data_IF_517221540053
#
_entry.id   IF_517221540053
#
_cell.length_a   1.000
_cell.length_b   1.000
_cell.length_c   1.000
_cell.angle_alpha   90.00
_cell.angle_beta   90.00
_cell.angle_gamma   90.00
#
_symmetry.space_group_name_H-M   'P 1'
#
loop_
_entity.id
_entity.type
_entity.pdbx_description
1 polymer ?
#
# COMPACT_ATOMS: atom_id res chain seq x y z
N UNK A 1 7.52 -13.63 3.67
CA UNK A 1 6.82 -13.47 3.84
C UNK A 1 5.48 -15.10 4.50
N UNK A 2 4.53 -14.52 5.08
CA UNK A 2 3.82 -15.58 4.95
C UNK A 2 2.74 -15.86 4.45
N UNK A 3 2.41 -14.94 2.92
CA UNK A 3 1.59 -14.64 1.92
C UNK A 3 2.34 -14.31 0.81
N UNK A 4 3.37 -15.21 0.25
CA UNK A 4 4.16 -14.46 -0.69
C UNK A 4 3.66 -14.16 -2.20
N UNK A 5 2.63 -14.65 -2.55
CA UNK A 5 2.01 -13.88 -3.53
C UNK A 5 1.10 -12.88 -3.95
N UNK A 6 0.85 -12.07 -2.82
CA UNK A 6 0.08 -11.02 -2.03
C UNK A 6 1.21 -10.10 -2.23
N UNK A 7 2.69 -10.24 -2.41
CA UNK A 7 3.51 -9.42 -2.77
C UNK A 7 3.58 -8.62 -4.05
N UNK A 8 2.53 -9.58 -5.03
CA UNK A 8 2.84 -9.04 -6.70
C UNK A 8 1.87 -8.17 -6.46
N UNK A 9 0.73 -7.68 -5.54
CA UNK A 9 0.35 -6.76 -5.69
C UNK A 9 0.58 -5.23 -5.43
N UNK A 10 1.80 -4.98 -5.02
CA UNK A 10 2.96 -4.02 -4.77
C UNK A 10 4.19 -3.80 -5.70
N UNK A 11 4.06 -4.57 -6.55
CA UNK A 11 4.94 -4.23 -7.66
C UNK A 11 4.55 -2.16 -7.85
N UNK A 12 6.14 -1.57 -8.18
CA UNK A 12 6.07 -0.38 -8.81
C UNK A 12 5.38 -0.33 -9.99
N UNK A 13 4.56 0.57 -10.14
CA UNK A 13 3.92 1.49 -11.22
C UNK A 13 3.00 0.32 -11.74
N UNK A 14 2.12 -0.19 -10.78
CA UNK A 14 0.91 -1.34 -11.08
C UNK A 14 -0.26 -0.57 -10.43
N UNK A 15 -0.40 0.12 -9.83
CA UNK A 15 -1.23 0.85 -8.95
C UNK A 15 -1.67 2.06 -9.02
N UNK A 16 -2.78 2.58 -9.93
CA UNK A 16 -2.94 3.84 -10.37
C UNK A 16 -4.52 4.59 -9.29
N UNK A 17 -5.18 3.63 -9.27
CA UNK A 17 -6.15 3.84 -8.79
C UNK A 17 -7.15 3.06 -7.42
N UNK A 18 -6.92 3.65 -6.16
CA UNK A 18 -7.57 2.79 -5.44
C UNK A 18 -8.80 1.83 -5.66
N UNK A 19 -9.73 2.17 -6.23
CA UNK A 19 -10.68 0.96 -6.35
C UNK A 19 -10.37 0.45 -7.65
N UNK A 20 -9.74 0.42 -8.78
CA UNK A 20 -9.10 -0.75 -9.52
C UNK A 20 -8.22 -1.60 -8.24
N UNK A 21 -7.88 -0.93 -7.85
CA UNK A 21 -6.52 -1.79 -7.34
C UNK A 21 -7.39 -2.58 -6.00
N UNK A 22 -8.04 -1.97 -5.27
CA UNK A 22 -9.45 -3.08 -4.53
C UNK A 22 -9.82 -3.91 -5.19
N UNK A 23 -10.58 -3.44 -6.30
CA UNK A 23 -11.27 -4.47 -6.59
C UNK A 23 -11.10 -5.62 -7.64
N UNK A 24 -9.45 -5.67 -8.30
CA UNK A 24 -8.70 -6.42 -8.84
C UNK A 24 -7.73 -7.25 -7.81
N UNK A 25 -7.52 -6.89 -6.77
CA UNK A 25 -7.37 -7.60 -5.52
C UNK A 25 -7.77 -8.46 -4.87
N UNK A 26 -9.73 -8.38 -4.86
CA UNK A 26 -10.29 -9.23 -3.92
C UNK A 26 -10.73 -9.97 -5.36
N UNK A 27 -10.72 -9.82 -6.61
CA UNK A 27 -10.90 -10.77 -7.94
C UNK A 27 -9.78 -11.89 -7.95
N UNK A 28 -9.11 -11.18 -7.55
CA UNK A 28 -7.05 -12.16 -7.95
C UNK A 28 -7.46 -13.32 -6.57
N UNK A 29 -7.68 -12.95 -5.92
CA UNK A 29 -8.21 -13.93 -4.70
C UNK A 29 -9.07 -14.68 -4.71
N UNK A 30 -10.62 -14.40 -5.34
CA UNK A 30 -11.49 -15.45 -5.85
C UNK A 30 -11.03 -15.95 -6.73
N UNK A 31 -10.08 -15.56 -7.92
CA UNK A 31 -10.60 -16.52 -8.86
C UNK A 31 -9.24 -17.52 -9.20
N UNK A 32 -7.88 -16.78 -8.63
CA UNK A 32 -6.86 -17.59 -8.34
C UNK A 32 -7.02 -18.35 -6.97
N UNK A 33 -6.82 -19.55 -7.18
CA UNK A 33 -6.98 -20.92 -6.30
C UNK A 33 -5.78 -21.00 -5.07
N UNK A 34 -4.65 -20.59 -6.45
CA UNK A 34 -3.25 -20.67 -5.10
C UNK A 34 -3.29 -19.70 -4.10
N UNK A 35 -3.55 -18.41 -4.53
CA UNK A 35 -3.97 -17.03 -3.63
C UNK A 35 -4.42 -16.82 -2.49
N UNK A 36 -5.82 -17.70 -2.89
CA UNK A 36 -7.05 -17.93 -1.76
C UNK A 36 -6.19 -19.26 -1.22
N UNK A 37 -5.70 -20.15 -1.45
CA UNK A 37 -5.10 -21.19 -0.57
C UNK A 37 -4.14 -20.70 0.38
N UNK A 38 -3.47 -19.67 0.13
CA UNK A 38 -2.61 -18.89 1.04
C UNK A 38 -3.18 -18.24 2.07
N UNK A 39 -4.28 -17.80 2.11
CA UNK A 39 -5.43 -17.05 3.31
C UNK A 39 -5.83 -18.48 4.15
N UNK A 40 -6.49 -19.31 3.10
CA UNK A 40 -7.26 -20.57 3.93
C UNK A 40 -6.20 -21.34 5.03
N UNK A 41 -4.75 -21.35 4.55
CA UNK A 41 -3.59 -22.61 5.23
C UNK A 41 -3.62 -21.55 6.32
N UNK A 42 -3.94 -20.12 6.44
CA UNK A 42 -3.72 -19.41 8.04
C UNK A 42 -4.72 -19.38 8.53
N UNK A 43 -5.88 -20.15 8.22
CA UNK A 43 -7.36 -20.25 8.59
C UNK A 43 -8.12 -18.58 8.65
N UNK A 44 -7.69 -17.74 7.40
CA UNK A 44 -8.24 -16.67 6.94
C UNK A 44 -8.92 -16.47 6.08
N UNK A 45 -10.62 -16.11 6.05
CA UNK A 45 -11.23 -15.70 5.33
C UNK A 45 -11.03 -13.92 4.31
N UNK A 46 -10.59 -13.98 3.11
CA UNK A 46 -10.93 -12.59 2.61
C UNK A 46 -12.40 -12.49 2.52
N UNK A 47 -12.67 -11.40 2.91
CA UNK A 47 -14.32 -10.93 3.18
C UNK A 47 -14.61 -9.40 2.42
N UNK A 48 -13.22 -8.59 2.46
CA UNK A 48 -13.33 -7.71 1.23
C UNK A 48 -12.01 -7.30 1.24
N UNK A 49 -11.49 -6.35 0.28
CA UNK A 49 -10.24 -5.69 0.17
C UNK A 49 -10.26 -3.96 0.04
N UNK A 50 -9.22 -3.97 0.28
CA UNK A 50 -8.92 -2.25 0.42
C UNK A 50 -7.91 -1.92 -1.10
N UNK A 51 -7.89 -0.63 -1.23
CA UNK A 51 -6.41 -0.26 -2.33
C UNK A 51 -6.39 1.17 -1.78
N UNK A 52 -4.81 1.95 -2.10
CA UNK A 52 -4.66 3.13 -1.86
C UNK A 52 -4.62 3.25 -3.44
N UNK A 53 -4.75 4.99 -3.55
CA UNK A 53 -4.59 5.44 -4.39
C UNK A 53 -2.40 5.30 -4.78
N UNK A 54 -2.12 6.17 -6.02
CA UNK A 54 -1.09 5.78 -6.35
C UNK A 54 -0.19 6.70 -4.75
N UNK A 55 1.22 6.16 -4.73
CA UNK A 55 1.98 6.96 -3.83
C UNK A 55 3.33 7.43 -4.59
N UNK A 56 3.67 8.81 -4.05
CA UNK A 56 4.35 9.59 -4.26
C UNK A 56 5.86 10.28 -3.78
N UNK A 57 6.91 10.62 -4.09
CA UNK A 57 7.91 11.28 -3.08
C UNK A 57 7.84 12.22 -2.52
N UNK A 58 8.13 12.52 -1.20
CA UNK A 58 7.85 13.54 -0.82
C UNK A 58 9.14 13.53 -0.16
N UNK A 59 9.88 14.70 -0.20
CA UNK A 59 11.71 14.78 0.21
C UNK A 59 11.69 16.44 0.72
N UNK A 60 12.82 16.25 1.16
CA UNK A 60 13.17 17.90 1.87
C UNK A 60 14.09 18.63 0.69
N UNK A 61 14.65 17.88 -0.03
CA UNK A 61 15.30 18.42 -1.52
C UNK A 61 14.80 17.94 -2.40
N UNK A 62 14.75 18.86 -3.77
CA UNK A 62 14.15 18.97 -4.97
C UNK A 62 15.17 17.19 -5.47
N UNK A 63 14.03 16.35 -5.76
CA UNK A 63 14.12 15.38 -6.78
C UNK A 63 13.12 15.66 -8.14
N UNK A 64 13.86 15.66 -9.45
CA UNK A 64 13.40 15.57 -10.30
C UNK A 64 13.42 14.45 -11.46
N UNK A 65 14.98 14.24 -11.42
CA UNK A 65 15.06 12.68 -12.61
C UNK A 65 15.16 11.84 -11.46
N UNK A 66 15.85 10.64 -12.27
CA UNK A 66 16.09 9.19 -11.60
C UNK A 66 17.79 9.76 -10.85
N UNK A 67 18.54 10.24 -11.51
CA UNK A 67 19.37 10.83 -11.18
C UNK A 67 19.80 11.30 -9.84
N UNK A 68 18.89 12.07 -9.52
CA UNK A 68 18.76 13.20 -8.24
C UNK A 68 18.59 11.87 -7.19
N UNK A 69 18.35 11.03 -7.11
CA UNK A 69 17.86 9.75 -6.25
C UNK A 69 19.64 9.66 -5.93
N UNK A 70 20.49 9.45 -6.25
CA UNK A 70 21.92 9.18 -6.10
C UNK A 70 22.43 9.19 -5.17
N UNK A 71 22.64 8.52 -3.38
CA UNK A 71 22.74 8.92 -2.65
C UNK A 71 21.79 9.52 -1.78
N UNK A 72 20.37 9.04 -1.90
CA UNK A 72 19.32 10.06 -1.07
C UNK A 72 18.87 8.92 -0.18
N UNK A 73 18.67 9.32 1.02
CA UNK A 73 18.01 7.98 2.10
C UNK A 73 16.47 8.88 1.83
N UNK A 74 15.87 7.44 1.43
CA UNK A 74 14.71 7.50 1.16
C UNK A 74 13.81 6.77 1.84
N UNK A 75 12.87 7.23 2.99
CA UNK A 75 12.26 5.92 3.40
C UNK A 75 11.13 5.23 2.30
N UNK A 76 11.27 4.17 2.38
CA UNK A 76 10.27 3.15 1.58
C UNK A 76 10.70 1.45 2.17
N UNK A 77 9.70 0.45 1.62
CA UNK A 77 9.91 -0.99 2.19
C UNK A 77 9.18 -1.43 0.60
N UNK A 78 9.65 -3.14 0.86
CA UNK A 78 9.28 -4.05 -0.02
C UNK A 78 9.57 -3.42 -1.42
N UNK A 79 8.93 -4.12 -2.21
CA UNK A 79 9.62 -3.49 -4.25
C UNK A 79 9.97 -2.17 -4.51
N UNK A 80 9.31 -1.39 -3.83
CA UNK A 80 9.88 0.20 -4.03
C UNK A 80 11.10 0.53 -3.47
N UNK A 81 11.47 0.15 -2.59
CA UNK A 81 12.29 -0.19 -1.72
C UNK A 81 13.71 -0.68 -2.88
N UNK A 82 13.28 -1.42 -3.35
CA UNK A 82 14.15 -2.32 -4.69
C UNK A 82 14.21 -1.21 -6.14
N UNK A 83 13.73 -0.81 -6.24
CA UNK A 83 13.27 -0.17 -7.40
C UNK A 83 14.15 1.45 -6.79
N UNK A 84 14.13 2.28 -6.00
CA UNK A 84 14.75 3.25 -5.21
C UNK A 84 16.13 2.66 -5.07
N UNK A 85 16.56 1.37 -5.23
CA UNK A 85 17.97 1.17 -4.81
C UNK A 85 18.59 0.98 -6.35
N UNK A 86 17.99 0.43 -7.24
CA UNK A 86 18.30 0.33 -8.69
C UNK A 86 18.37 2.00 -9.51
N UNK A 87 18.18 3.03 -8.61
CA UNK A 87 17.91 4.40 -9.22
C UNK A 87 19.28 5.55 -7.92
N UNK A 88 19.88 4.47 -7.52
CA UNK A 88 21.11 4.52 -6.75
C UNK A 88 20.96 5.64 -5.27
N UNK A 89 19.60 5.35 -4.74
CA UNK A 89 18.86 5.90 -3.50
C UNK A 89 19.68 4.39 -2.11
N UNK A 90 19.65 4.90 -0.95
CA UNK A 90 19.68 4.25 0.02
C UNK A 90 17.94 4.08 0.74
N UNK A 91 17.66 3.13 0.68
CA UNK A 91 16.21 2.91 1.38
C UNK A 91 16.28 2.72 2.76
N UNK A 92 15.32 3.81 3.53
CA UNK A 92 15.43 3.62 5.18
C UNK A 92 14.06 2.83 5.12
N UNK A 93 14.06 1.65 6.37
CA UNK A 93 13.46 0.80 6.62
C UNK A 93 12.22 1.57 7.88
N UNK A 94 12.42 2.67 8.11
CA UNK A 94 11.27 3.62 8.82
C UNK A 94 10.09 3.36 9.15
N UNK A 95 9.59 3.19 10.04
CA UNK A 95 7.59 3.42 10.24
C UNK A 95 7.15 4.51 10.53
N UNK A 96 6.08 4.56 9.36
CA UNK A 96 5.67 5.58 9.13
C UNK A 96 5.66 6.83 10.37
N UNK A 97 5.13 6.39 11.66
CA UNK A 97 4.81 7.22 12.79
C UNK A 97 6.35 7.77 13.29
N UNK A 98 7.38 7.49 12.82
CA UNK A 98 8.50 7.79 12.98
C UNK A 98 9.27 8.95 11.81
N UNK A 99 8.34 8.89 10.03
CA UNK A 99 8.79 9.33 9.26
C UNK A 99 9.16 10.71 9.89
N UNK A 100 8.25 11.21 10.49
CA UNK A 100 8.41 12.69 10.46
C UNK A 100 9.52 13.50 11.19
N UNK A 101 9.75 12.86 12.08
CA UNK A 101 11.11 13.31 12.97
C UNK A 101 12.33 12.47 11.93
N UNK A 102 12.82 11.92 11.50
CA UNK A 102 13.43 11.54 10.37
C UNK A 102 13.65 12.32 9.17
N UNK A 103 12.98 13.21 8.91
CA UNK A 103 12.94 13.98 7.74
C UNK A 103 13.36 15.08 8.26
N UNK A 104 12.39 15.84 9.44
CA UNK A 104 12.55 16.99 10.69
C UNK A 104 14.59 16.84 10.88
N UNK A 105 14.75 15.95 11.18
CA UNK A 105 16.33 15.75 11.72
C UNK A 105 17.59 15.67 10.67
N UNK A 106 17.37 15.30 9.25
CA UNK A 106 17.47 15.82 8.11
C UNK A 106 18.48 13.91 8.44
N UNK A 107 18.04 12.60 9.01
CA UNK A 107 17.87 11.36 9.11
C UNK A 107 17.81 10.86 7.93
N UNK A 108 16.76 11.23 7.57
CA UNK A 108 16.16 10.53 5.44
C UNK A 108 15.95 12.35 4.73
N UNK A 109 16.17 11.94 3.71
CA UNK A 109 16.01 13.26 2.43
C UNK A 109 14.91 13.10 1.88
N UNK A 110 13.46 12.38 1.76
CA UNK A 110 12.71 12.25 1.65
C UNK A 110 11.85 10.58 1.93
N UNK A 111 10.34 10.24 1.62
CA UNK A 111 9.93 9.51 2.09
C UNK A 111 8.79 9.36 1.31
N UNK A 112 8.32 8.22 0.74
CA UNK A 112 7.38 7.41 0.18
C UNK A 112 5.82 6.98 0.35
N UNK A 113 5.03 8.50 0.09
CA UNK A 113 3.77 8.09 0.65
C UNK A 113 2.44 8.34 -0.47
N UNK A 114 1.12 7.60 0.18
CA UNK A 114 -0.08 8.52 -0.48
C UNK A 114 -0.37 9.57 0.00
N UNK A 115 -1.15 10.60 -0.68
CA UNK A 115 -1.47 11.82 -0.43
C UNK A 115 -2.07 12.05 1.46
N UNK A 116 -3.10 10.85 1.78
CA UNK A 116 -3.67 10.94 2.96
C UNK A 116 -3.07 10.75 3.81
N UNK A 117 -2.09 9.92 3.94
CA UNK A 117 -0.87 9.67 4.81
C UNK A 117 0.05 10.88 5.00
N UNK A 118 0.21 10.97 4.11
CA UNK A 118 1.11 12.53 4.50
C UNK A 118 0.84 13.50 5.05
N UNK A 119 -0.46 14.27 4.54
CA UNK A 119 -1.33 15.09 5.27
C UNK A 119 -1.94 14.40 6.66
N UNK A 120 -2.03 13.63 7.41
CA UNK A 120 -2.32 12.82 8.81
C UNK A 120 -0.92 12.64 9.16
N UNK A 121 0.56 12.65 8.63
CA UNK A 121 1.29 12.73 9.66
C UNK A 121 2.25 14.00 9.45
N UNK A 122 1.51 15.31 8.80
CA UNK A 122 2.13 16.40 8.92
C UNK A 122 3.41 16.33 7.98
N UNK A 123 3.45 15.13 7.01
CA UNK A 123 4.91 15.56 6.02
C UNK A 123 4.98 16.84 5.39
N UNK A 124 3.78 17.30 4.91
CA UNK A 124 4.22 18.45 4.01
C UNK A 124 5.08 19.96 4.73
N UNK A 125 4.81 20.03 6.04
CA UNK A 125 5.54 20.52 7.10
C UNK A 125 7.01 20.44 7.22
N UNK A 126 7.67 19.31 6.50
CA UNK A 126 9.09 18.91 6.60
C UNK A 126 9.08 18.67 5.01
N UNK A 127 8.48 17.98 4.23
CA UNK A 127 8.91 17.82 2.79
C UNK A 127 8.22 18.95 2.31
N UNK A 128 9.44 19.85 1.30
CA UNK A 128 9.06 21.02 0.29
C UNK A 128 8.76 20.45 -1.12
N UNK A 129 9.22 19.71 -1.22
CA UNK A 129 9.04 19.15 -2.60
C UNK A 129 8.41 17.37 -2.55
N UNK A 130 7.66 17.68 -3.64
CA UNK A 130 6.56 16.44 -4.04
C UNK A 130 7.40 16.02 -5.57
N UNK A 131 7.75 15.08 -5.91
CA UNK A 131 7.85 14.55 -7.12
C UNK A 131 6.61 13.16 -7.77
N UNK A 132 5.88 14.22 -8.35
CA UNK A 132 4.25 13.07 -8.69
C UNK A 132 4.54 12.11 -9.84
N UNK A 133 5.52 11.26 -9.46
CA UNK A 133 5.95 9.88 -9.93
C UNK A 133 5.18 8.76 -9.16
N UNK A 134 4.19 8.13 -10.11
CA UNK A 134 3.58 7.38 -9.11
C UNK A 134 3.93 5.89 -8.89
N UNK A 135 5.17 5.91 -8.29
CA UNK A 135 6.00 5.29 -7.73
C UNK A 135 5.96 3.75 -7.02
N UNK A 136 4.14 3.65 -6.75
CA UNK A 136 3.52 2.41 -5.89
C UNK A 136 2.35 2.90 -5.55
N UNK A 137 1.93 1.70 -4.36
CA UNK A 137 0.69 2.24 -3.84
C UNK A 137 0.82 0.91 -3.02
N UNK A 138 -0.68 0.76 -2.14
CA UNK A 138 -0.77 -0.72 -0.98
C UNK A 138 -2.36 -0.79 -2.00
N UNK A 139 -2.39 -2.24 -1.93
CA UNK A 139 -3.86 -3.09 -1.90
C UNK A 139 -3.70 -4.38 -0.74
N UNK A 140 -5.17 -4.54 -0.27
CA UNK A 140 -4.46 -5.40 0.84
C UNK A 140 -5.93 -6.02 0.82
N UNK A 141 -5.97 -7.17 1.63
CA UNK A 141 -7.14 -8.18 1.99
C UNK A 141 -7.67 -7.93 3.67
N UNK A 142 -9.18 -7.47 2.80
CA UNK A 142 -9.54 -7.27 4.19
C UNK A 142 -10.20 -8.67 4.72
N UNK A 143 -9.54 -9.32 6.10
CA UNK A 143 -9.34 -10.54 6.55
C UNK A 143 -10.39 -10.63 7.60
N UNK A 144 -11.46 -12.19 7.68
CA UNK A 144 -11.60 -12.57 9.12
C UNK A 144 -11.16 -14.23 9.64
N UNK A 145 -11.44 -13.94 10.73
CA UNK A 145 -10.83 -15.30 11.04
C UNK A 145 -11.46 -16.55 10.57
N UNK A 146 -11.65 -17.73 9.66
CA UNK A 146 -12.64 -18.56 9.18
C UNK A 146 -13.63 -19.62 9.97
N UNK A 147 -13.21 -19.75 11.24
CA UNK A 147 -13.39 -20.40 12.10
C UNK A 147 -14.90 -18.88 12.93
N UNK A 148 -14.73 -17.81 12.85
CA UNK A 148 -15.60 -16.59 13.74
C UNK A 148 -16.69 -16.63 12.27
N UNK A 149 -16.37 -16.67 10.77
CA UNK A 149 -16.89 -16.33 9.81
C UNK A 149 -17.95 -17.75 9.63
N UNK A 150 -17.40 -18.85 9.86
CA UNK A 150 -18.18 -20.31 10.47
C UNK A 150 -19.64 -20.43 11.26
N UNK A 151 -19.26 -19.52 12.10
CA UNK A 151 -20.07 -19.08 13.51
C UNK A 151 -21.34 -17.83 12.99
N UNK A 152 -21.31 -16.90 12.09
CA UNK A 152 -21.97 -16.15 11.70
C UNK A 152 -22.72 -16.52 11.45
N UNK A 153 -24.27 -16.11 11.57
CA UNK A 153 -25.74 -16.55 10.38
C UNK A 153 -25.28 -16.19 9.51
N UNK A 154 -26.21 -16.89 8.52
CA UNK A 154 -26.43 -17.17 7.24
C UNK A 154 -26.65 -15.45 6.34
N UNK A 155 -27.93 -14.88 7.33
CA UNK A 155 -28.04 -13.70 6.97
C UNK A 155 -27.19 -12.54 6.74
N UNK A 156 -26.22 -12.82 7.87
CA UNK A 156 -25.00 -11.49 8.01
C UNK A 156 -23.83 -12.52 7.32
N UNK A 157 -23.66 -13.65 6.74
CA UNK A 157 -22.75 -13.68 6.21
C UNK A 157 -22.88 -13.18 4.50
N UNK A 158 -24.30 -13.34 3.93
CA UNK A 158 -24.89 -13.02 3.09
C UNK A 158 -24.90 -11.07 2.89
N UNK A 159 -25.22 -10.66 3.94
CA UNK A 159 -25.22 -9.32 4.20
C UNK A 159 -23.65 -8.40 3.97
N UNK A 160 -22.99 -9.01 4.78
CA UNK A 160 -21.25 -8.78 4.16
C UNK A 160 -20.84 -9.14 2.73
N UNK A 161 -21.12 -10.28 2.32
CA UNK A 161 -20.95 -10.70 0.68
C UNK A 161 -21.50 -9.40 -0.47
N UNK A 162 -22.27 -8.91 -0.22
CA UNK A 162 -23.16 -8.24 -0.61
C UNK A 162 -22.75 -6.56 -0.71
N UNK A 163 -22.10 -6.29 0.48
CA UNK A 163 -21.13 -5.43 0.58
C UNK A 163 -20.24 -4.91 -0.20
N UNK A 164 -19.76 -6.10 -0.26
CA UNK A 164 -18.00 -6.14 -0.74
C UNK A 164 -18.13 -5.04 -2.15
N UNK A 165 -19.19 -5.18 -3.58
CA UNK A 165 -19.11 -4.28 -4.45
C UNK A 165 -19.42 -2.99 -3.98
N UNK A 166 -19.92 -2.67 -3.23
CA UNK A 166 -20.30 -1.18 -2.64
C UNK A 166 -19.06 -0.86 -2.13
N UNK A 167 -18.29 -1.43 -0.98
CA UNK A 167 -17.22 -0.69 -0.72
C UNK A 167 -15.94 -0.71 -1.45
N UNK A 168 -16.07 -1.33 -2.28
CA UNK A 168 -14.94 -1.37 -3.29
C UNK A 168 -15.18 -0.42 -4.47
N UNK A 169 -16.46 0.28 -4.24
CA UNK A 169 -16.72 1.46 -5.17
C UNK A 169 -16.64 2.57 -4.24
N UNK A 170 -16.65 2.70 -3.28
CA UNK A 170 -16.85 4.06 -2.16
C UNK A 170 -15.30 4.20 -1.72
N UNK A 171 -14.14 3.65 -2.31
CA UNK A 171 -13.20 3.83 -2.39
C UNK A 171 -12.22 4.81 -3.29
N UNK A 172 -13.85 5.44 -4.10
CA UNK A 172 -13.77 5.94 -5.43
C UNK A 172 -14.15 7.22 -4.78
N UNK A 173 -14.01 7.73 -3.89
CA UNK A 173 -14.75 9.28 -3.46
C UNK A 173 -13.63 9.80 -2.33
N UNK A 174 -12.67 9.36 -2.57
CA UNK A 174 -11.18 9.75 -1.29
C UNK A 174 -10.37 10.44 -2.75
#
# INVERSE_FOLDING_TARGET
GKIPLNTLTALPFSLQYAWVNATSYYQLVQEVPEVKAEFTKHNVRVVSSYGTGPYYVFSTKPIRTFSDFKGKKIIATGPVAELLKAAGAAPLGIVITESYEALQRGTADGAIFGPSAAGTYNMDEVCRYLLMLPVGGVCGPIGMNMNTWNRLPKDIQAMIENLVPEHAKADHRI
#
